data_IF_945189690745
#
_entry.id   IF_945189690745
#
_cell.length_a   1.000
_cell.length_b   1.000
_cell.length_c   1.000
_cell.angle_alpha   90.00
_cell.angle_beta   90.00
_cell.angle_gamma   90.00
#
_symmetry.space_group_name_H-M   'P 1'
#
loop_
_entity.id
_entity.type
_entity.pdbx_description
1 polymer ?
#
# COMPACT_ATOMS: atom_id res chain seq x y z
N UNK A 1 8.59 10.14 -11.11
CA UNK A 1 8.74 9.38 -10.85
C UNK A 1 8.80 8.90 -9.15
N UNK A 2 7.30 8.75 -8.48
CA UNK A 2 7.67 8.96 -6.83
C UNK A 2 7.87 7.57 -6.20
N UNK A 3 8.38 6.78 -5.66
CA UNK A 3 8.81 5.68 -5.14
C UNK A 3 7.70 5.71 -3.85
N UNK A 4 7.04 4.78 -3.51
CA UNK A 4 6.15 4.70 -2.08
C UNK A 4 6.03 3.31 -1.53
N UNK A 5 6.23 3.08 -0.04
CA UNK A 5 6.69 2.02 0.67
C UNK A 5 5.80 1.63 1.49
N UNK A 6 4.95 0.18 1.54
CA UNK A 6 4.21 0.08 2.48
C UNK A 6 4.32 -1.73 2.85
N UNK A 7 4.87 -0.88 4.45
CA UNK A 7 5.47 -1.67 5.18
C UNK A 7 4.67 -2.70 6.10
N UNK A 8 4.90 -3.72 6.26
CA UNK A 8 3.85 -4.57 7.56
C UNK A 8 3.41 -5.80 7.03
N UNK A 9 2.65 -6.48 8.04
CA UNK A 9 2.46 -7.84 7.45
C UNK A 9 0.85 -7.87 7.63
N UNK A 10 -0.12 -7.17 7.79
CA UNK A 10 -1.46 -6.39 7.57
C UNK A 10 -1.48 -7.07 6.01
N UNK A 11 -2.38 -7.31 5.38
CA UNK A 11 -2.89 -8.03 3.80
C UNK A 11 -3.70 -6.60 3.61
N UNK A 12 -2.35 -5.93 2.44
CA UNK A 12 -2.93 -4.27 2.12
C UNK A 12 -2.83 -4.38 0.51
N UNK A 13 -3.04 -5.50 -0.03
CA UNK A 13 -3.72 -5.98 -1.25
C UNK A 13 -4.87 -4.54 -1.57
N UNK A 14 -6.06 -4.75 -1.33
CA UNK A 14 -7.59 -4.22 -0.93
C UNK A 14 -6.86 -2.76 -1.50
N UNK A 15 -6.20 -2.13 -0.16
CA UNK A 15 -5.77 -0.79 0.27
C UNK A 15 -5.00 -0.40 -0.85
N UNK A 16 -3.94 -0.94 -1.49
CA UNK A 16 -2.96 -0.76 -2.30
C UNK A 16 -3.79 -0.65 -3.91
N UNK A 17 -4.65 -1.55 -4.17
CA UNK A 17 -5.63 -1.54 -5.37
C UNK A 17 -6.68 -0.03 -5.45
N UNK A 18 -7.23 -0.08 -4.16
CA UNK A 18 -7.91 1.30 -4.04
C UNK A 18 -7.21 2.65 -4.45
N UNK A 19 -5.89 2.46 -3.95
CA UNK A 19 -5.27 3.80 -4.10
C UNK A 19 -4.67 4.06 -5.36
N UNK A 20 -4.09 2.78 -5.79
CA UNK A 20 -3.77 2.84 -7.51
C UNK A 20 -4.76 3.23 -7.82
N UNK A 21 -6.22 2.75 -8.36
CA UNK A 21 -7.40 2.59 -9.18
C UNK A 21 -7.52 4.47 -9.13
N UNK A 22 -7.62 5.29 -7.87
CA UNK A 22 -8.03 6.29 -7.43
C UNK A 22 -6.76 7.48 -8.52
N UNK A 23 -5.40 7.43 -7.90
CA UNK A 23 -4.52 7.53 -9.03
C UNK A 23 -4.67 7.89 -10.63
N UNK A 24 -4.44 6.38 -11.05
CA UNK A 24 -4.96 6.10 -12.25
C UNK A 24 -6.24 6.97 -12.73
N UNK A 25 -7.00 7.34 -12.48
CA UNK A 25 -8.27 7.66 -12.86
C UNK A 25 -7.97 9.34 -12.80
N UNK A 26 -7.24 9.80 -12.12
CA UNK A 26 -6.78 10.95 -11.64
C UNK A 26 -5.49 11.09 -13.22
N UNK A 27 -5.41 10.34 -13.75
CA UNK A 27 -4.71 10.30 -15.26
C UNK A 27 -2.97 9.59 -14.87
N UNK A 28 -2.51 9.18 -13.61
CA UNK A 28 -1.51 8.87 -13.67
C UNK A 28 -1.32 7.53 -13.86
N UNK A 29 -0.40 6.75 -14.44
CA UNK A 29 0.48 6.15 -14.30
C UNK A 29 1.11 5.08 -12.95
N UNK A 30 0.61 4.14 -12.87
CA UNK A 30 1.14 3.29 -11.75
C UNK A 30 1.54 2.60 -11.57
N UNK A 31 2.21 1.63 -11.33
CA UNK A 31 2.95 0.23 -10.94
C UNK A 31 2.69 -0.23 -9.10
N UNK A 32 1.85 -1.15 -9.13
CA UNK A 32 2.16 -1.66 -7.98
C UNK A 32 3.14 -2.87 -7.81
N UNK A 33 4.28 -3.01 -6.61
CA UNK A 33 4.93 -4.13 -6.90
C UNK A 33 4.81 -4.88 -5.73
N UNK A 34 4.44 -5.92 -5.75
CA UNK A 34 3.98 -7.02 -4.45
C UNK A 34 5.09 -7.44 -4.19
N UNK A 35 6.12 -7.21 -3.64
CA UNK A 35 7.16 -8.16 -2.86
C UNK A 35 6.85 -8.76 -1.17
N UNK A 36 5.69 -9.31 -1.00
CA UNK A 36 5.33 -9.95 0.06
C UNK A 36 5.68 -11.46 -0.22
N UNK A 37 6.30 -12.14 0.96
CA UNK A 37 6.24 -13.83 0.67
C UNK A 37 4.58 -14.20 0.25
N UNK A 38 3.70 -13.63 0.19
CA UNK A 38 2.75 -14.69 -0.67
C UNK A 38 2.21 -13.83 -1.68
N UNK A 39 2.71 -12.73 -2.13
CA UNK A 39 1.65 -12.35 -3.36
C UNK A 39 0.95 -12.76 -3.34
N UNK A 40 -0.09 -11.68 -2.48
CA UNK A 40 -1.74 -12.15 -2.93
C UNK A 40 -2.37 -11.41 -3.65
N UNK A 41 -1.81 -10.40 -4.42
CA UNK A 41 -2.30 -9.71 -5.78
C UNK A 41 -2.12 -10.99 -7.38
N UNK A 42 -1.53 -12.37 -6.86
CA UNK A 42 -1.31 -12.82 -7.75
C UNK A 42 -2.65 -13.91 -8.02
N UNK A 43 -3.63 -13.83 -7.41
CA UNK A 43 -4.66 -14.20 -7.28
C UNK A 43 -5.75 -13.28 -7.93
N UNK A 44 -5.66 -12.21 -7.68
CA UNK A 44 -6.88 -11.28 -8.53
C UNK A 44 -6.75 -10.47 -9.52
N UNK A 45 -5.23 -10.44 -10.10
CA UNK A 45 -5.02 -10.02 -11.40
C UNK A 45 -4.76 -10.83 -12.12
N UNK A 46 -4.91 -10.74 -13.68
CA UNK A 46 -4.91 -11.76 -14.99
C UNK A 46 -3.60 -11.99 -14.78
N UNK A 47 -3.74 -13.29 -15.04
CA UNK A 47 -2.04 -14.56 -15.31
C UNK A 47 -1.62 -14.11 -16.37
N UNK A 48 -0.41 -14.27 -17.16
CA UNK A 48 -0.25 -13.73 -18.06
C UNK A 48 0.22 -15.04 -18.66
N UNK A 49 0.94 -15.84 -18.38
CA UNK A 49 1.20 -17.09 -18.76
C UNK A 49 1.33 -18.23 -17.51
N UNK A 50 0.85 -19.89 -17.72
CA UNK A 50 1.26 -20.63 -16.72
C UNK A 50 2.16 -20.58 -15.71
N UNK A 51 3.24 -20.50 -17.03
CA UNK A 51 4.71 -20.86 -16.61
C UNK A 51 5.29 -19.70 -15.91
N UNK A 52 5.51 -18.59 -16.23
CA UNK A 52 6.07 -17.03 -15.60
C UNK A 52 5.54 -17.17 -14.22
N UNK A 53 6.68 -16.96 -13.38
CA UNK A 53 7.20 -16.69 -11.61
C UNK A 53 6.83 -14.68 -11.30
N UNK A 54 7.61 -14.44 -12.68
CA UNK A 54 8.33 -13.15 -13.12
C UNK A 54 7.24 -12.48 -14.00
N UNK A 55 6.50 -11.43 -13.86
CA UNK A 55 5.51 -10.82 -14.76
C UNK A 55 4.94 -9.52 -14.36
N UNK A 56 4.62 -8.32 -15.55
CA UNK A 56 3.49 -7.41 -15.18
C UNK A 56 2.60 -7.76 -15.76
N UNK A 57 1.53 -7.73 -15.10
CA UNK A 57 -0.27 -7.83 -15.60
C UNK A 57 -0.83 -6.78 -15.25
N UNK A 58 -1.84 -6.23 -16.23
CA UNK A 58 -2.15 -4.98 -16.60
C UNK A 58 -3.79 -5.32 -15.75
N UNK A 59 -4.59 -4.37 -14.69
CA UNK A 59 -5.94 -4.70 -14.05
C UNK A 59 -6.28 -3.50 -13.70
N UNK A 60 -7.83 -3.17 -14.32
CA UNK A 60 -8.19 -2.32 -14.67
C UNK A 60 -7.32 -0.31 -14.51
N UNK A 61 -6.49 -0.51 -15.89
CA UNK A 61 -5.74 0.65 -15.43
C UNK A 61 -3.97 0.73 -15.17
N UNK A 62 -3.84 -0.42 -14.28
CA UNK A 62 -3.16 -0.24 -12.79
C UNK A 62 -2.07 -1.41 -13.63
N UNK A 63 -0.79 -0.77 -13.38
CA UNK A 63 0.36 -2.48 -13.85
C UNK A 63 0.60 -3.09 -12.27
N UNK A 64 0.76 -4.13 -12.13
CA UNK A 64 0.96 -4.87 -10.85
C UNK A 64 2.33 -6.36 -11.20
N UNK A 65 3.45 -5.69 -10.53
CA UNK A 65 4.67 -6.37 -10.97
C UNK A 65 4.51 -7.79 -9.89
N UNK A 66 4.67 -8.92 -10.29
CA UNK A 66 4.83 -9.97 -9.72
C UNK A 66 6.11 -10.74 -9.69
N UNK A 67 6.40 -11.43 -8.29
CA UNK A 67 7.45 -12.14 -8.74
C UNK A 67 9.00 -11.45 -8.93
N UNK A 68 9.20 -9.96 -8.92
CA UNK A 68 10.20 -9.45 -8.75
C UNK A 68 10.83 -9.10 -7.57
N UNK A 69 12.10 -9.38 -7.26
CA UNK A 69 13.29 -8.99 -6.31
C UNK A 69 13.80 -8.15 -6.23
N UNK A 70 13.53 -6.97 -7.20
CA UNK A 70 14.23 -5.41 -7.05
C UNK A 70 13.35 -4.65 -8.29
N UNK A 71 14.02 -3.57 -8.44
CA UNK A 71 13.36 -2.31 -9.03
C UNK A 71 14.70 -2.10 -10.89
N UNK A 72 15.40 -3.14 -10.38
CA UNK A 72 16.52 -3.43 -11.49
C UNK A 72 15.64 -4.60 -12.04
N UNK A 73 15.05 -5.52 -11.68
CA UNK A 73 14.50 -6.39 -12.61
C UNK A 73 13.36 -6.65 -13.18
N UNK A 74 12.74 -5.19 -12.85
CA UNK A 74 11.69 -4.75 -13.46
C UNK A 74 11.84 -3.57 -14.69
N UNK A 75 13.08 -2.93 -14.27
CA UNK A 75 13.50 -2.14 -15.25
C UNK A 75 14.02 -3.10 -16.55
N UNK A 76 14.62 -3.72 -16.43
CA UNK A 76 15.15 -5.19 -17.43
C UNK A 76 14.06 -5.53 -18.24
N UNK A 77 13.03 -6.22 -17.37
CA UNK A 77 11.66 -6.56 -17.80
C UNK A 77 11.22 -5.67 -19.16
N UNK A 78 10.97 -4.66 -18.95
CA UNK A 78 10.15 -3.33 -19.46
C UNK A 78 11.02 -2.89 -20.47
N UNK A 79 12.49 -3.75 -20.53
CA UNK A 79 13.62 -3.21 -22.05
C UNK A 79 13.79 -1.53 -21.26
N UNK A 80 13.99 -1.06 -20.10
CA UNK A 80 14.43 0.22 -20.16
C UNK A 80 15.20 0.76 -18.95
N UNK A 81 16.47 0.57 -19.01
CA UNK A 81 17.41 0.91 -18.59
C UNK A 81 17.74 2.26 -17.34
N UNK A 82 17.13 2.83 -17.59
CA UNK A 82 17.32 4.08 -17.03
C UNK A 82 16.19 4.87 -16.19
N UNK A 83 14.90 4.58 -16.56
CA UNK A 83 14.09 4.88 -15.37
C UNK A 83 12.65 3.72 -15.74
N UNK A 84 11.81 3.69 -14.36
CA UNK A 84 10.46 3.19 -15.20
C UNK A 84 9.09 4.13 -15.30
N UNK A 85 8.48 3.55 -16.38
CA UNK A 85 7.47 4.60 -17.23
C UNK A 85 6.48 4.97 -16.48
N UNK A 86 6.84 5.13 -15.02
CA UNK A 86 5.42 5.17 -14.06
C UNK A 86 5.77 6.70 -13.12
N UNK A 87 4.38 7.07 -13.07
CA UNK A 87 4.50 8.56 -11.99
C UNK A 87 4.53 8.12 -10.62
N UNK A 88 4.02 7.04 -10.28
CA UNK A 88 3.81 6.22 -9.08
C UNK A 88 4.37 4.73 -9.01
N UNK A 89 5.35 4.29 -8.12
CA UNK A 89 5.23 2.92 -7.67
C UNK A 89 5.12 2.42 -6.45
N UNK A 90 4.21 1.86 -5.91
CA UNK A 90 3.77 1.69 -4.67
C UNK A 90 4.25 0.04 -4.20
N UNK A 91 5.08 0.10 -3.34
CA UNK A 91 5.93 -1.29 -3.32
C UNK A 91 5.36 -1.99 -1.79
N UNK A 92 4.54 -3.14 -1.91
CA UNK A 92 3.80 -3.86 -0.94
C UNK A 92 5.20 -4.91 0.14
N UNK A 93 5.67 -4.68 0.74
CA UNK A 93 6.38 -5.60 1.63
C UNK A 93 5.89 -6.01 3.09
N UNK A 94 6.13 -7.13 3.58
CA UNK A 94 6.17 -7.74 4.59
C UNK A 94 7.70 -8.74 5.48
N UNK A 95 8.65 -8.38 4.49
CA UNK A 95 9.55 -9.54 5.00
C UNK A 95 10.97 -8.30 4.97
N UNK A 96 12.20 -8.86 5.88
CA UNK A 96 13.22 -7.68 5.65
C UNK A 96 13.78 -7.79 4.26
N UNK A 97 14.11 -9.39 3.64
CA UNK A 97 14.89 -9.69 2.66
C UNK A 97 14.11 -8.52 1.71
N UNK A 98 12.73 -8.44 1.27
CA UNK A 98 12.44 -7.43 0.46
C UNK A 98 12.79 -6.34 0.63
N UNK A 99 12.47 -6.13 1.81
CA UNK A 99 12.87 -4.57 2.66
C UNK A 99 14.44 -4.03 1.87
N UNK A 100 15.18 -4.85 1.86
CA UNK A 100 16.64 -4.83 1.69
C UNK A 100 17.13 -4.64 0.23
N UNK A 101 16.35 -5.52 -0.20
CA UNK A 101 16.34 -5.87 -1.84
C UNK A 101 15.69 -4.65 -3.10
N UNK A 102 14.71 -4.10 -2.20
CA UNK A 102 13.90 -2.86 -2.98
C UNK A 102 14.76 -1.98 -2.32
N UNK A 103 15.29 -1.59 -1.28
CA UNK A 103 16.32 0.14 -0.42
C UNK A 103 15.09 0.66 0.14
N UNK A 104 14.06 -0.09 0.86
CA UNK A 104 13.11 0.39 1.25
C UNK A 104 13.71 1.81 2.30
N UNK A 105 14.52 1.89 2.87
CA UNK A 105 15.28 2.69 3.75
C UNK A 105 15.69 3.69 2.79
N UNK A 106 16.02 3.88 1.86
CA UNK A 106 16.26 4.90 1.04
C UNK A 106 14.81 5.65 0.36
N UNK A 107 13.61 5.44 0.63
CA UNK A 107 12.39 5.52 0.22
C UNK A 107 11.82 6.77 1.06
N UNK A 108 11.51 8.03 0.71
CA UNK A 108 11.38 9.20 1.42
C UNK A 108 9.50 8.92 2.17
N UNK A 109 9.17 8.47 1.61
CA UNK A 109 7.48 7.76 1.45
C UNK A 109 7.05 6.27 1.98
N UNK A 110 7.11 6.35 3.38
CA UNK A 110 6.97 5.39 4.21
C UNK A 110 5.56 5.04 4.89
N UNK A 111 4.75 3.88 4.45
CA UNK A 111 3.56 3.92 4.89
C UNK A 111 3.48 2.51 6.26
N UNK A 112 3.69 2.53 7.48
CA UNK A 112 3.47 1.69 7.51
C UNK A 112 1.81 0.85 8.55
N UNK A 113 1.52 -0.07 7.56
CA UNK A 113 -0.10 -0.44 7.80
C UNK A 113 0.16 -1.94 8.54
N UNK A 114 -0.91 -1.62 10.03
CA UNK A 114 -1.34 -2.49 10.64
C UNK A 114 -2.36 -2.82 11.33
N UNK A 115 -3.02 -3.47 12.03
CA UNK A 115 -4.26 -3.49 12.63
C UNK A 115 -3.45 -3.56 14.21
N UNK A 116 -4.40 -3.57 15.52
CA UNK A 116 -3.87 -3.69 16.74
C UNK A 116 -4.22 -5.54 17.44
N UNK A 117 -4.44 -6.13 16.41
CA UNK A 117 -4.35 -7.56 16.84
C UNK A 117 -2.75 -7.95 16.91
N UNK A 118 -2.34 -8.89 17.94
CA UNK A 118 -0.74 -9.19 18.45
C UNK A 118 -0.04 -8.85 17.91
N UNK A 119 -0.34 -10.19 16.39
CA UNK A 119 0.67 -10.80 15.69
C UNK A 119 1.21 -9.49 14.75
N UNK A 120 0.01 -8.58 13.83
CA UNK A 120 0.30 -7.82 12.94
C UNK A 120 1.58 -6.87 14.01
N UNK A 121 0.73 -6.58 15.20
CA UNK A 121 1.83 -5.60 15.77
C UNK A 121 3.33 -5.88 16.20
N UNK A 122 3.08 -6.70 16.75
CA UNK A 122 4.40 -7.38 16.94
C UNK A 122 5.33 -7.56 15.51
N UNK A 123 5.11 -8.23 14.44
CA UNK A 123 5.45 -8.59 13.36
C UNK A 123 5.73 -7.42 12.83
N UNK A 124 4.88 -6.25 13.01
CA UNK A 124 5.59 -4.88 12.45
C UNK A 124 6.78 -4.31 12.90
N UNK A 125 6.52 -4.43 14.61
CA UNK A 125 7.81 -4.11 15.29
C UNK A 125 8.61 -4.50 14.80
N UNK A 126 9.07 -6.25 14.78
CA UNK A 126 10.15 -6.73 14.07
C UNK A 126 10.64 -6.35 13.01
N UNK A 127 9.90 -5.95 11.82
CA UNK A 127 10.38 -5.46 10.49
C UNK A 127 11.33 -4.02 10.69
N UNK A 128 10.48 -3.09 11.96
CA UNK A 128 11.14 -2.04 11.72
C UNK A 128 12.47 -1.58 12.89
N UNK A 129 12.78 -2.64 13.46
CA UNK A 129 13.58 -3.21 14.38
C UNK A 129 14.90 -2.88 13.19
N UNK A 130 14.63 -3.89 12.01
CA UNK A 130 15.61 -4.08 10.89
C UNK A 130 16.08 -2.35 10.89
N UNK A 131 15.79 -1.73 10.74
CA UNK A 131 16.23 -0.40 10.29
C UNK A 131 17.56 0.31 11.46
N UNK A 132 18.62 0.65 10.65
CA UNK A 132 19.86 1.09 11.48
C UNK A 132 19.96 2.69 11.61
N UNK A 133 19.21 3.24 11.06
CA UNK A 133 18.46 4.61 10.96
C UNK A 133 17.60 5.19 10.94
N UNK A 134 17.19 6.38 11.67
CA UNK A 134 15.55 7.20 12.10
C UNK A 134 14.85 7.07 10.99
N UNK A 135 13.85 6.31 10.40
CA UNK A 135 13.08 7.12 9.43
C UNK A 135 11.79 7.65 10.02
N UNK A 136 11.65 8.15 8.85
CA UNK A 136 9.50 9.01 8.99
C UNK A 136 8.58 8.50 8.50
N UNK A 137 7.77 7.89 8.91
CA UNK A 137 6.68 6.91 8.70
C UNK A 137 5.36 7.35 8.63
N UNK A 138 4.64 7.57 7.87
CA UNK A 138 3.08 7.16 8.00
C UNK A 138 2.44 6.17 9.05
N UNK A 139 1.49 6.52 10.05
CA UNK A 139 1.03 4.92 10.67
C UNK A 139 -0.44 5.20 9.75
N UNK A 140 -0.47 3.40 9.59
CA UNK A 140 -1.81 3.14 9.10
C UNK A 140 -2.55 2.33 9.74
N UNK A 141 -3.69 2.23 10.22
CA UNK A 141 -4.04 1.35 11.07
C UNK A 141 -5.53 0.81 10.42
N UNK A 142 -5.39 -0.30 10.31
CA UNK A 142 -7.14 -1.30 9.78
C UNK A 142 -7.30 -1.87 11.23
N UNK A 143 -8.68 -1.09 11.66
CA UNK A 143 -9.56 -1.56 12.73
C UNK A 143 -10.88 -1.21 12.88
N UNK A 144 -11.23 -2.54 13.14
CA UNK A 144 -12.86 -1.74 13.38
C UNK A 144 -13.56 -1.23 14.49
N UNK A 145 -12.49 -0.75 15.56
CA UNK A 145 -12.96 -0.29 16.64
C UNK A 145 -11.59 -0.18 17.28
N UNK A 146 -11.13 1.16 17.95
CA UNK A 146 -10.37 1.19 18.70
C UNK A 146 -9.98 2.04 20.10
N UNK A 147 -9.87 1.81 21.52
CA UNK A 147 -9.73 2.46 22.41
C UNK A 147 -8.62 2.85 22.03
N UNK A 148 -8.49 4.01 22.79
CA UNK A 148 -6.81 5.25 22.85
C UNK A 148 -6.10 4.34 23.48
N UNK A 149 -6.16 3.33 24.99
CA UNK A 149 -5.10 1.97 25.17
C UNK A 149 -4.40 1.77 24.30
N UNK A 150 -5.00 1.16 23.57
CA UNK A 150 -3.99 0.23 21.78
C UNK A 150 -3.34 0.61 21.42
N UNK A 151 -3.75 2.41 20.78
CA UNK A 151 -3.12 3.50 20.10
C UNK A 151 -1.86 3.75 21.31
N UNK A 152 -1.80 3.96 22.53
CA UNK A 152 -1.00 4.48 22.98
C UNK A 152 0.14 3.54 23.67
N UNK A 153 -0.14 2.10 23.26
CA UNK A 153 0.74 1.29 23.27
C UNK A 153 1.66 0.55 22.23
N UNK A 154 0.84 0.65 21.16
CA UNK A 154 1.70 0.65 19.81
C UNK A 154 2.83 1.78 19.55
N UNK A 155 2.47 3.03 19.95
CA UNK A 155 2.89 4.25 19.97
C UNK A 155 4.13 4.20 20.70
N UNK A 156 3.91 3.56 21.88
CA UNK A 156 5.17 3.34 22.84
C UNK A 156 6.51 2.10 22.21
N UNK A 157 5.38 0.97 21.44
CA UNK A 157 6.16 0.09 21.28
C UNK A 157 7.19 0.60 19.93
N UNK A 158 6.51 1.52 19.14
CA UNK A 158 7.48 1.91 18.01
C UNK A 158 8.16 3.18 18.57
N UNK A 159 8.01 4.11 18.90
CA UNK A 159 8.94 5.13 19.97
C UNK A 159 10.13 3.97 20.82
N UNK A 160 9.95 3.23 21.74
CA UNK A 160 11.19 2.38 22.39
C UNK A 160 11.54 0.99 21.95
N UNK A 161 11.26 0.51 20.31
CA UNK A 161 11.74 -0.63 20.14
C UNK A 161 12.39 -0.49 18.93
N UNK A 162 12.22 0.81 18.27
CA UNK A 162 12.15 0.94 16.82
C UNK A 162 13.04 2.25 16.39
N UNK A 163 13.99 2.19 15.31
CA UNK A 163 14.09 3.57 15.03
C UNK A 163 13.13 4.97 14.09
N UNK A 164 12.12 4.49 14.51
CA UNK A 164 10.95 5.27 13.34
C UNK A 164 10.51 6.26 14.15
N UNK A 165 10.42 7.49 13.35
CA UNK A 165 10.18 8.58 13.17
C UNK A 165 8.69 9.05 13.09
N UNK A 166 7.78 8.94 13.70
CA UNK A 166 6.29 8.76 14.06
C UNK A 166 5.83 10.39 13.21
N UNK A 167 5.59 10.10 12.16
CA UNK A 167 4.97 11.18 11.44
C UNK A 167 3.64 11.95 12.19
N UNK A 168 3.19 13.18 11.80
CA UNK A 168 1.90 13.90 12.31
C UNK A 168 0.97 13.02 11.85
N UNK A 169 0.71 12.99 10.84
CA UNK A 169 -0.04 12.39 10.02
C UNK A 169 -0.44 10.73 10.19
N UNK A 170 -1.87 10.52 10.84
CA UNK A 170 -2.22 8.89 10.79
C UNK A 170 -3.03 8.42 10.13
N UNK A 171 -3.38 7.61 9.24
CA UNK A 171 -4.57 7.23 8.54
C UNK A 171 -5.35 5.79 9.30
N UNK A 172 -6.66 5.81 9.51
CA UNK A 172 -7.24 5.14 9.89
C UNK A 172 -8.40 4.53 9.33
N UNK A 173 -8.44 3.16 8.96
CA UNK A 173 -9.75 2.75 8.07
C UNK A 173 -10.70 2.16 9.58
N UNK A 174 -11.72 2.32 9.61
CA UNK A 174 -13.04 1.27 10.19
C UNK A 174 -13.41 0.35 9.33
N UNK A 175 -12.37 -0.73 9.52
CA UNK A 175 -12.89 -2.51 9.22
C UNK A 175 -14.28 -2.69 8.95
N UNK A 176 -15.65 -2.08 8.71
CA UNK A 176 -16.89 -1.88 8.80
C UNK A 176 -17.55 -3.30 7.83
N UNK A 177 -18.28 -4.36 8.85
CA UNK A 177 -18.73 -5.45 7.93
C UNK A 177 -19.39 -4.63 6.45
N UNK A 178 -19.98 -3.29 6.33
CA UNK A 178 -20.64 -2.98 5.32
C UNK A 178 -18.90 -3.04 3.82
N UNK A 179 -18.05 -2.12 4.82
CA UNK A 179 -16.75 -2.11 3.55
C UNK A 179 -16.11 -3.29 3.14
N UNK A 180 -15.92 -4.22 4.25
CA UNK A 180 -15.76 -5.85 3.96
C UNK A 180 -16.41 -6.59 2.82
N UNK A 181 -17.58 -6.27 2.36
CA UNK A 181 -19.04 -7.03 1.91
C UNK A 181 -18.80 -5.83 0.36
N UNK A 182 -18.06 -4.98 0.23
CA UNK A 182 -17.60 -4.04 -0.96
C UNK A 182 -15.67 -4.89 -1.27
N UNK A 183 -15.54 -5.07 -0.74
CA UNK A 183 -13.84 -5.34 -0.75
C UNK A 183 -14.45 -6.76 -1.93
N UNK A 184 -14.67 -7.55 -1.15
CA UNK A 184 -15.28 -9.16 -1.39
C UNK A 184 -16.39 -8.83 -2.78
N UNK A 185 -17.26 -8.18 -3.00
CA UNK A 185 -17.89 -8.30 -4.12
C UNK A 185 -17.31 -7.62 -5.42
N UNK A 186 -16.50 -6.68 -5.07
CA UNK A 186 -15.30 -6.04 -6.21
C UNK A 186 -14.07 -6.94 -6.63
N UNK A 187 -13.58 -7.91 -5.70
CA UNK A 187 -13.10 -9.00 -5.76
C UNK A 187 -13.46 -10.13 -6.86
N UNK A 188 -14.75 -10.66 -6.39
CA UNK A 188 -15.92 -11.64 -6.83
C UNK A 188 -16.00 -10.92 -8.91
N UNK A 189 -16.42 -9.64 -8.69
CA UNK A 189 -16.52 -8.93 -10.43
C UNK A 189 -15.40 -8.75 -11.07
N UNK A 190 -14.19 -8.38 -10.37
CA UNK A 190 -13.70 -8.15 -10.97
C UNK A 190 -13.17 -6.62 -11.52
N UNK A 191 -13.82 -5.74 -10.44
CA UNK A 191 -13.97 -4.34 -10.19
C UNK A 191 -13.48 -3.60 -9.03
N UNK A 192 -12.73 -2.52 -8.92
CA UNK A 192 -12.68 -1.70 -8.18
C UNK A 192 -13.65 -0.39 -7.90
N UNK A 193 -15.12 -1.05 -7.61
CA UNK A 193 -15.99 0.66 -7.42
C UNK A 193 -16.01 0.75 -6.17
N UNK A 194 -15.73 2.05 -5.98
CA UNK A 194 -16.21 3.09 -4.93
C UNK A 194 -17.23 3.71 -4.49
N UNK A 195 -18.50 3.37 -5.22
CA UNK A 195 -19.72 3.69 -4.68
C UNK A 195 -20.42 3.06 -3.54
N UNK A 196 -20.24 2.19 -3.32
CA UNK A 196 -20.69 1.34 -2.14
C UNK A 196 -20.00 1.40 -0.93
N UNK A 197 -18.83 1.82 -0.53
CA UNK A 197 -18.24 1.93 0.37
C UNK A 197 -18.64 3.60 1.28
N UNK A 198 -18.65 3.16 2.49
CA UNK A 198 -19.16 3.85 3.76
C UNK A 198 -17.85 5.11 3.03
N UNK A 199 -19.05 6.60 3.82
CA UNK A 199 -18.29 7.59 3.94
C UNK A 199 -17.11 7.69 4.86
N UNK A 200 -16.88 6.85 5.75
CA UNK A 200 -15.06 7.39 6.65
C UNK A 200 -14.40 5.98 5.96
N UNK A 201 -15.08 4.88 4.95
CA UNK A 201 -13.46 4.54 4.30
C UNK A 201 -13.35 5.59 3.19
N UNK A 202 -14.44 6.22 2.74
CA UNK A 202 -13.56 7.16 1.58
C UNK A 202 -12.85 8.50 1.82
N UNK A 203 -13.21 9.03 3.07
CA UNK A 203 -12.78 9.99 4.25
C UNK A 203 -11.08 9.76 3.88
N UNK A 204 -10.67 8.52 4.81
CA UNK A 204 -9.60 7.81 4.47
C UNK A 204 -8.43 7.37 3.40
N UNK A 205 -9.49 6.84 2.21
CA UNK A 205 -8.52 6.47 1.20
C UNK A 205 -8.59 8.24 0.45
N UNK A 206 -9.20 8.98 0.45
CA UNK A 206 -8.94 10.63 0.21
C UNK A 206 -7.93 11.09 1.14
N UNK A 207 -8.01 10.98 1.81
CA UNK A 207 -6.71 11.22 2.61
C UNK A 207 -5.37 10.71 2.59
N UNK A 208 -5.01 9.09 2.63
CA UNK A 208 -4.28 8.64 2.30
C UNK A 208 -3.73 8.74 1.03
N UNK A 209 -4.82 8.64 -0.18
CA UNK A 209 -3.94 9.47 -1.51
C UNK A 209 -3.84 10.35 -1.65
N UNK A 210 -4.38 11.57 -1.17
CA UNK A 210 -3.55 13.19 -1.15
C UNK A 210 -2.13 13.00 -0.24
N UNK A 211 -1.98 11.94 0.93
CA UNK A 211 -0.74 11.85 1.10
C UNK A 211 0.51 11.17 0.12
N UNK A 212 -0.12 10.22 -0.41
CA UNK A 212 0.49 9.26 -1.81
C UNK A 212 1.21 10.37 -2.56
N UNK A 213 0.01 11.03 -3.30
CA UNK A 213 0.14 11.91 -4.16
C UNK A 213 1.17 12.93 -3.96
N UNK A 214 1.11 13.53 -2.65
CA UNK A 214 1.84 15.27 -2.44
C UNK A 214 2.06 16.15 -3.12
N UNK A 215 0.68 16.48 -3.67
CA UNK A 215 0.49 18.06 -4.30
C UNK A 215 1.06 17.97 -5.53
N UNK A 216 1.25 16.52 -6.13
CA UNK A 216 1.15 16.07 -7.87
C UNK A 216 -0.34 16.27 -8.53
N UNK A 217 -0.93 15.55 -7.75
CA UNK A 217 -2.72 15.56 -8.24
C UNK A 217 -3.36 16.43 -6.65
N UNK A 218 -4.20 17.45 -7.31
CA UNK A 218 -5.32 18.94 -6.25
C UNK A 218 -6.15 17.25 -5.70
N UNK A 219 -6.04 18.30 -4.87
CA UNK A 219 -7.52 16.87 -4.16
C UNK A 219 -8.80 16.86 -4.33
N UNK A 220 -9.11 18.07 -4.93
CA UNK A 220 -10.23 18.17 -5.66
C UNK A 220 -10.50 17.20 -6.02
N UNK A 221 -9.91 16.92 -7.01
CA UNK A 221 -9.46 15.66 -8.47
C UNK A 221 -9.45 14.27 -7.37
N UNK A 222 -8.97 14.12 -6.57
CA UNK A 222 -9.06 12.94 -5.69
C UNK A 222 -10.31 12.50 -5.09
N UNK A 223 -10.65 13.72 -4.45
CA UNK A 223 -12.35 13.29 -3.78
C UNK A 223 -12.99 13.34 -5.00
N UNK A 224 -13.14 14.18 -6.42
CA UNK A 224 -14.36 13.84 -7.32
C UNK A 224 -14.40 12.54 -7.93
N UNK A 225 -13.15 11.68 -7.48
CA UNK A 225 -12.70 10.31 -8.27
C UNK A 225 -13.63 9.05 -7.19
N UNK A 226 -13.19 9.71 -5.90
CA UNK A 226 -13.73 8.64 -5.21
C UNK A 226 -15.15 8.69 -4.43
N UNK A 227 -15.73 9.98 -4.52
CA UNK A 227 -16.83 9.95 -4.56
C UNK A 227 -18.06 10.15 -5.54
N UNK A 228 -17.47 9.77 -7.12
CA UNK A 228 -18.26 9.84 -8.34
C UNK A 228 -19.60 8.70 -8.02
N UNK A 229 -20.56 9.58 -8.44
CA UNK A 229 -21.78 8.43 -8.79
C UNK A 229 -22.02 7.78 -9.30
#
# INVERSE_FOLDING_TARGET
MELIAFVGTFDKKDLLLNIAKTLTECGSKVLIVDATLMQRLKYIVPKISNNSITYISEYLGIDVALGFINLNGIMQYLGNNNSLPYDFVLIDTDNIQTMNSFMISRIQKIFVVTSYEQYELKRTIELLKYYNQPIGVVKVIISPDIEDKQEEYFNKLLLTETPVKLNENKVEFADTTADRKVKLQNQLMGDLDFRHYSSTFKDSLEYITSLVAEGRIEQSKIRKVIRRK
#
